data_IF_313052248898
#
_entry.id   IF_313052248898
#
_cell.length_a   1.000
_cell.length_b   1.000
_cell.length_c   1.000
_cell.angle_alpha   90.00
_cell.angle_beta   90.00
_cell.angle_gamma   90.00
#
_symmetry.space_group_name_H-M   'P 1'
#
loop_
_entity.id
_entity.type
_entity.pdbx_description
1 polymer ?
#
# COMPACT_ATOMS: atom_id res chain seq x y z
N UNK A 1 11.61 -0.43 -4.91
CA UNK A 1 10.83 -1.20 -3.82
C UNK A 1 10.12 -0.52 -3.99
N UNK A 2 8.88 -1.06 -3.57
CA UNK A 2 7.93 0.23 -3.70
C UNK A 2 7.12 0.19 -2.50
N UNK A 3 7.22 -0.23 -1.23
CA UNK A 3 6.63 0.16 0.17
C UNK A 3 7.27 -0.44 1.31
N UNK A 4 7.12 0.60 2.11
CA UNK A 4 7.81 0.13 3.23
C UNK A 4 6.83 0.24 4.64
N UNK A 5 6.70 -0.79 5.42
CA UNK A 5 5.77 -0.85 6.60
C UNK A 5 6.74 -0.71 7.95
N UNK A 6 6.17 0.14 8.60
CA UNK A 6 7.06 -0.70 10.38
C UNK A 6 5.95 -1.44 11.47
N UNK A 7 6.81 -2.47 11.75
CA UNK A 7 6.23 -2.97 12.62
C UNK A 7 6.45 -2.78 14.40
N UNK A 8 6.02 -1.76 15.13
CA UNK A 8 6.19 -1.59 16.06
C UNK A 8 6.37 -2.68 17.28
N UNK A 9 5.42 -3.65 16.98
CA UNK A 9 5.95 -4.57 18.08
C UNK A 9 6.85 -5.61 18.11
N UNK A 10 7.20 -5.87 16.65
CA UNK A 10 8.66 -6.65 16.71
C UNK A 10 9.82 -5.55 16.56
N UNK A 11 9.80 -4.58 16.25
CA UNK A 11 10.99 -3.60 16.04
C UNK A 11 11.40 -4.09 14.43
N UNK A 12 10.45 -3.79 13.43
CA UNK A 12 11.02 -4.98 12.32
C UNK A 12 10.93 -3.86 11.28
N UNK A 13 10.62 -3.62 10.09
CA UNK A 13 10.01 -3.30 8.92
C UNK A 13 10.17 -4.49 7.71
N UNK A 14 9.06 -4.26 6.99
CA UNK A 14 8.19 -5.15 5.97
C UNK A 14 8.59 -3.83 4.92
N UNK A 15 9.01 -4.60 3.97
CA UNK A 15 9.68 -4.14 2.51
C UNK A 15 8.73 -4.86 1.12
N UNK A 16 8.15 -4.32 0.29
CA UNK A 16 7.32 -5.18 -0.68
C UNK A 16 8.02 -5.26 -1.70
N UNK A 17 8.61 -5.73 -2.38
CA UNK A 17 8.98 -5.78 -3.61
C UNK A 17 8.15 -6.14 -5.14
N UNK A 18 7.97 -5.02 -6.06
CA UNK A 18 6.91 -4.92 -6.82
C UNK A 18 6.77 -6.15 -7.62
N UNK A 19 7.60 -6.62 -8.51
CA UNK A 19 7.89 -8.05 -8.92
C UNK A 19 8.02 -9.07 -9.20
N UNK A 20 8.17 -10.00 -9.04
CA UNK A 20 9.23 -11.63 -9.36
C UNK A 20 8.20 -12.36 -10.46
N UNK A 21 8.95 -12.35 -11.27
CA UNK A 21 8.32 -13.17 -11.98
C UNK A 21 7.66 -15.11 -11.27
N UNK A 22 6.40 -14.99 -11.68
CA UNK A 22 6.31 -16.41 -10.88
C UNK A 22 6.74 -17.81 -11.39
N UNK A 23 6.96 -18.80 -10.73
CA UNK A 23 7.44 -20.10 -11.02
C UNK A 23 6.68 -20.73 -11.94
N UNK A 24 5.34 -20.18 -12.04
CA UNK A 24 4.36 -21.12 -12.15
C UNK A 24 3.62 -21.17 -13.81
N UNK A 25 4.01 -19.63 -13.90
CA UNK A 25 3.36 -18.94 -15.39
C UNK A 25 4.58 -17.87 -16.21
N UNK A 26 4.90 -18.10 -17.08
CA UNK A 26 5.29 -16.98 -17.90
C UNK A 26 5.11 -15.68 -17.91
N UNK A 27 3.99 -15.49 -17.65
CA UNK A 27 2.98 -14.34 -17.69
C UNK A 27 2.20 -14.02 -16.09
N UNK A 28 2.75 -14.71 -15.38
CA UNK A 28 1.99 -14.28 -14.27
C UNK A 28 3.51 -13.62 -13.11
N UNK A 29 2.89 -12.70 -12.50
CA UNK A 29 4.02 -11.68 -11.66
C UNK A 29 3.47 -12.13 -9.90
N UNK A 30 4.36 -12.65 -8.93
CA UNK A 30 3.88 -12.13 -7.60
C UNK A 30 4.61 -10.85 -7.06
N UNK A 31 4.34 -10.55 -5.99
CA UNK A 31 4.81 -9.80 -4.90
C UNK A 31 5.75 -11.01 -4.10
N UNK A 32 6.48 -10.22 -3.28
CA UNK A 32 7.37 -10.53 -2.48
C UNK A 32 7.53 -9.38 -1.30
N UNK A 33 7.32 -10.09 0.11
CA UNK A 33 7.75 -9.05 1.12
C UNK A 33 8.54 -9.87 2.15
N UNK A 34 9.57 -8.76 2.29
CA UNK A 34 10.72 -9.04 3.54
C UNK A 34 10.36 -8.48 4.59
N UNK A 35 10.42 -9.05 5.53
CA UNK A 35 10.75 -8.63 6.85
C UNK A 35 12.32 -8.48 7.32
N UNK A 36 12.87 -7.33 7.77
CA UNK A 36 13.79 -6.61 8.07
C UNK A 36 14.08 -5.77 9.38
N UNK A 37 14.90 -6.07 9.99
CA UNK A 37 15.71 -5.26 10.94
C UNK A 37 16.79 -4.45 10.75
N UNK A 38 16.80 -3.28 11.25
CA UNK A 38 17.32 -1.87 10.92
C UNK A 38 17.88 -1.61 12.17
N UNK A 39 19.24 -1.95 12.19
CA UNK A 39 19.72 -1.85 13.40
C UNK A 39 20.81 -1.04 13.53
N UNK A 40 20.67 0.49 13.98
CA UNK A 40 21.39 1.58 13.97
C UNK A 40 22.26 1.67 15.39
N UNK A 41 23.63 2.07 15.56
CA UNK A 41 24.60 2.48 16.30
C UNK A 41 25.29 3.47 16.07
N UNK A 42 25.94 4.21 16.57
CA UNK A 42 26.79 5.85 16.44
C UNK A 42 27.50 5.75 15.57
N UNK A 43 28.07 4.68 14.65
CA UNK A 43 28.90 4.16 13.64
C UNK A 43 28.24 4.17 12.30
N UNK A 44 27.46 2.70 12.68
CA UNK A 44 26.88 1.59 11.69
C UNK A 44 25.62 1.79 11.47
N UNK A 45 25.21 1.47 10.52
CA UNK A 45 23.74 1.21 10.19
C UNK A 45 23.71 -0.56 9.73
N UNK A 46 23.03 -1.23 10.22
CA UNK A 46 22.74 -3.03 9.70
C UNK A 46 21.74 -3.37 9.34
N UNK A 47 21.36 -3.87 8.13
CA UNK A 47 20.09 -4.38 7.81
C UNK A 47 20.41 -6.26 7.65
N UNK A 48 19.39 -6.66 8.84
CA UNK A 48 19.20 -8.09 8.93
C UNK A 48 17.93 -8.32 8.23
N UNK A 49 18.31 -9.55 7.40
CA UNK A 49 16.43 -10.58 6.43
C UNK A 49 16.37 -11.54 7.87
N UNK A 50 15.06 -10.93 8.31
CA UNK A 50 14.66 -12.39 9.13
C UNK A 50 13.39 -13.27 8.66
N UNK A 51 13.10 -12.34 7.29
CA UNK A 51 11.89 -13.49 6.87
C UNK A 51 11.70 -13.37 4.93
N UNK A 52 11.40 -13.66 4.08
CA UNK A 52 11.22 -13.62 3.09
C UNK A 52 9.37 -14.29 2.85
N UNK A 53 8.56 -13.59 2.50
CA UNK A 53 7.04 -14.17 2.04
C UNK A 53 6.68 -14.11 1.03
N UNK A 54 6.12 -14.52 0.35
CA UNK A 54 5.52 -14.19 -1.59
C UNK A 54 4.31 -14.12 -0.81
N UNK A 55 3.77 -12.93 -1.83
CA UNK A 55 2.53 -12.49 -1.58
C UNK A 55 1.58 -13.24 -2.88
N UNK A 56 0.44 -14.11 -1.99
CA UNK A 56 -0.33 -14.83 -2.86
C UNK A 56 -1.69 -13.86 -3.62
N UNK A 57 -0.63 -12.88 -4.24
CA UNK A 57 -1.46 -12.11 -5.04
C UNK A 57 -0.54 -11.90 -6.73
N UNK A 58 -1.63 -12.12 -7.78
CA UNK A 58 -0.65 -11.88 -9.25
C UNK A 58 -0.95 -10.82 -9.83
N UNK A 59 0.21 -10.58 -10.51
CA UNK A 59 -0.11 -9.18 -11.52
C UNK A 59 0.28 -9.80 -13.22
N UNK A 60 -0.36 -8.88 -13.75
CA UNK A 60 -0.40 -8.96 -15.47
C UNK A 60 0.95 -8.60 -15.93
N UNK A 61 1.53 -7.85 -15.25
CA UNK A 61 2.40 -7.43 -16.24
C UNK A 61 3.67 -7.00 -14.90
N UNK A 62 5.11 -6.86 -15.28
CA UNK A 62 6.04 -6.70 -14.71
C UNK A 62 6.48 -5.00 -14.07
N UNK A 63 5.52 -3.98 -14.67
CA UNK A 63 5.75 -2.86 -14.06
C UNK A 63 4.02 -2.10 -12.86
N UNK A 64 3.74 -3.50 -12.59
CA UNK A 64 2.44 -3.38 -12.00
C UNK A 64 2.37 -4.32 -10.13
N UNK A 65 2.68 -3.37 -9.50
CA UNK A 65 2.39 -3.85 -7.91
C UNK A 65 2.25 -3.31 -6.81
N UNK A 66 2.40 -3.08 -5.76
CA UNK A 66 2.01 -2.12 -4.14
C UNK A 66 2.68 -1.22 -4.77
N UNK A 67 2.41 -0.04 -4.88
CA UNK A 67 2.76 1.19 -4.49
C UNK A 67 3.17 1.94 -2.91
N UNK A 68 2.56 1.27 -2.19
CA UNK A 68 2.38 1.51 -0.46
C UNK A 68 2.08 0.32 0.44
N UNK A 69 2.98 0.18 1.32
CA UNK A 69 2.43 -0.66 2.28
C UNK A 69 2.07 -0.57 4.10
N UNK A 70 1.64 -0.64 4.56
CA UNK A 70 1.65 -0.33 5.75
C UNK A 70 0.85 -1.27 6.96
N UNK A 71 1.28 -1.34 8.42
CA UNK A 71 1.24 -2.29 8.81
C UNK A 71 0.31 -1.76 10.11
N UNK A 72 -0.87 -2.76 10.18
CA UNK A 72 -2.28 -2.36 11.17
C UNK A 72 -1.98 -3.52 11.70
N UNK A 73 -2.82 -3.35 13.06
CA UNK A 73 -3.07 -4.24 14.36
C UNK A 73 -4.78 -4.14 14.65
N UNK A 74 -5.59 -5.00 14.37
CA UNK A 74 -6.92 -4.94 14.62
C UNK A 74 -7.05 -5.07 15.79
N UNK A 75 -7.35 -3.76 16.68
CA UNK A 75 -7.21 -3.83 18.16
C UNK A 75 -8.49 -5.10 19.26
N UNK A 76 -9.51 -5.10 18.54
CA UNK A 76 -10.44 -5.62 18.53
C UNK A 76 -10.14 -7.74 18.74
N UNK A 77 -9.04 -8.00 18.18
CA UNK A 77 -8.65 -9.47 17.53
C UNK A 77 -7.01 -9.58 18.06
N UNK A 78 -6.40 -8.80 17.83
CA UNK A 78 -5.30 -8.59 18.50
C UNK A 78 -4.08 -9.03 17.07
N UNK A 79 -5.07 -9.18 16.08
CA UNK A 79 -4.45 -10.12 14.59
C UNK A 79 -3.96 -8.85 13.85
N UNK A 80 -2.48 -9.16 13.41
CA UNK A 80 -1.95 -7.90 12.70
C UNK A 80 -1.97 -8.60 11.04
N UNK A 81 -1.78 -7.30 10.35
CA UNK A 81 -2.41 -7.39 8.33
C UNK A 81 -1.41 -6.38 8.26
N UNK A 82 -1.19 -6.19 6.94
CA UNK A 82 -0.64 -5.39 5.93
C UNK A 82 -1.69 -4.75 4.91
N UNK A 83 -2.06 -3.55 4.90
CA UNK A 83 -2.35 -2.99 4.24
C UNK A 83 -1.55 -2.35 2.82
N UNK A 84 -1.93 -2.81 1.23
CA UNK A 84 -0.92 -2.34 0.56
C UNK A 84 -1.89 -2.08 -0.60
N UNK A 85 -1.27 -0.50 -1.18
CA UNK A 85 -2.34 0.00 -2.13
C UNK A 85 -1.42 -0.34 -3.52
N UNK A 86 -2.68 -0.49 -4.42
CA UNK A 86 -2.10 -0.69 -6.08
C UNK A 86 -1.54 0.60 -6.76
N UNK A 87 -0.42 0.71 -7.50
CA UNK A 87 -0.07 1.52 -8.38
C UNK A 87 -0.85 2.31 -8.87
N UNK A 88 -2.36 1.21 -9.93
CA UNK A 88 -3.41 1.66 -10.80
C UNK A 88 -4.82 1.29 -10.09
N UNK A 89 -5.55 1.55 -10.31
CA UNK A 89 -7.23 1.22 -10.46
C UNK A 89 -7.02 -0.01 -10.46
N UNK A 90 -7.68 -1.02 -9.90
CA UNK A 90 -7.93 -2.50 -9.27
C UNK A 90 -6.49 -3.21 -9.74
N UNK A 91 -5.14 -2.92 -9.46
CA UNK A 91 -3.81 -3.54 -9.69
C UNK A 91 -4.24 -4.86 -11.09
N UNK A 92 -4.52 -3.99 -11.94
CA UNK A 92 -4.50 -4.63 -13.41
C UNK A 92 -4.73 -3.72 -14.53
N UNK A 93 -3.91 -4.37 -15.73
CA UNK A 93 -4.32 -3.66 -17.19
C UNK A 93 -6.01 -3.59 -17.39
N UNK A 94 -6.20 -2.58 -17.41
CA UNK A 94 -7.06 -2.30 -18.66
C UNK A 94 -6.78 -0.87 -20.00
N UNK A 95 -7.15 -1.67 -20.71
CA UNK A 95 -6.64 -0.84 -22.19
C UNK A 95 -6.96 0.93 -22.18
N UNK A 96 -6.06 1.80 -22.02
CA UNK A 96 -7.03 3.22 -22.50
C UNK A 96 -8.28 3.13 -22.40
N UNK A 97 -8.69 2.15 -23.70
CA UNK A 97 -10.30 2.02 -24.12
C UNK A 97 -11.38 1.55 -23.27
N UNK A 98 -10.68 0.51 -22.50
CA UNK A 98 -11.45 0.16 -21.16
C UNK A 98 -11.50 0.44 -20.14
N UNK A 99 -10.19 1.60 -19.80
CA UNK A 99 -10.67 2.88 -18.56
C UNK A 99 -11.55 3.62 -19.32
N UNK A 100 -12.35 3.78 -20.38
CA UNK A 100 -13.41 5.09 -20.79
C UNK A 100 -14.56 4.38 -20.03
N UNK A 101 -15.02 2.65 -20.16
CA UNK A 101 -16.03 2.28 -20.01
C UNK A 101 -16.39 1.12 -18.88
N UNK A 102 -15.14 0.47 -18.27
CA UNK A 102 -14.88 -0.01 -17.38
C UNK A 102 -14.91 0.46 -15.67
N UNK A 103 -16.75 1.33 -15.52
CA UNK A 103 -16.70 1.36 -14.36
C UNK A 103 -15.85 2.39 -13.38
N UNK A 104 -15.34 3.13 -13.02
CA UNK A 104 -14.91 4.16 -12.04
C UNK A 104 -15.22 4.01 -10.16
N UNK A 105 -15.65 2.76 -10.26
CA UNK A 105 -16.20 2.04 -8.90
C UNK A 105 -15.03 0.87 -8.57
N UNK A 106 -14.55 1.79 -8.06
CA UNK A 106 -13.35 0.90 -6.56
C UNK A 106 -12.01 0.89 -6.95
N UNK A 107 -11.44 1.95 -6.00
CA UNK A 107 -10.13 1.89 -6.29
C UNK A 107 -9.58 0.80 -4.74
N UNK A 108 -9.26 0.11 -4.49
CA UNK A 108 -8.55 -0.67 -3.28
C UNK A 108 -7.45 -0.59 -2.69
N UNK A 109 -7.59 -0.80 -1.08
CA UNK A 109 -6.49 -1.18 -0.65
C UNK A 109 -6.55 -2.79 -0.22
N UNK A 110 -5.45 -3.93 -1.09
CA UNK A 110 -5.95 -4.96 -0.29
C UNK A 110 -5.46 -5.00 1.26
N UNK A 111 -5.96 -6.08 1.71
CA UNK A 111 -6.06 -7.02 3.27
C UNK A 111 -5.17 -8.22 3.42
N UNK A 112 -4.21 -8.23 3.40
CA UNK A 112 -2.92 -9.48 3.56
C UNK A 112 -2.54 -9.85 4.91
N UNK A 113 -3.01 -10.93 5.58
CA UNK A 113 -2.71 -11.77 6.43
C UNK A 113 -1.55 -12.72 6.24
N UNK A 114 -0.61 -12.35 7.41
CA UNK A 114 0.15 -13.87 7.34
C UNK A 114 0.34 -14.72 7.22
N UNK A 115 0.26 -15.82 6.87
CA UNK A 115 -0.14 -17.44 6.99
C UNK A 115 1.50 -17.83 6.88
N UNK A 116 2.05 -18.80 8.19
CA UNK A 116 2.97 -19.77 8.16
C UNK A 116 2.46 -20.53 7.09
N UNK A 117 2.85 -21.44 6.74
CA UNK A 117 3.20 -22.83 5.86
C UNK A 117 3.83 -24.14 6.43
N UNK A 118 3.43 -25.11 6.86
CA UNK A 118 3.83 -26.07 7.13
C UNK A 118 4.77 -26.85 5.55
N UNK A 119 5.02 -26.51 4.82
CA UNK A 119 5.83 -26.80 4.26
C UNK A 119 6.81 -26.09 4.31
N UNK A 120 8.42 -26.84 4.16
CA UNK A 120 9.54 -25.91 4.31
C UNK A 120 9.94 -24.32 5.49
N UNK A 121 8.94 -24.49 6.29
CA UNK A 121 9.13 -23.37 7.24
C UNK A 121 9.22 -21.69 6.43
N UNK A 122 8.28 -22.06 5.08
CA UNK A 122 7.96 -20.72 4.40
C UNK A 122 6.62 -19.99 4.55
N UNK A 123 6.66 -18.89 4.55
CA UNK A 123 5.41 -18.15 5.46
C UNK A 123 4.69 -17.11 3.85
N UNK A 124 3.90 -16.87 3.88
CA UNK A 124 3.31 -16.00 2.31
C UNK A 124 1.60 -15.21 3.24
N UNK A 125 1.97 -14.33 2.71
CA UNK A 125 0.88 -13.14 2.74
C UNK A 125 -0.31 -13.33 1.96
N UNK A 126 -1.49 -13.51 2.37
CA UNK A 126 -2.91 -14.79 1.98
C UNK A 126 -3.62 -12.91 1.46
N UNK A 127 -4.13 -12.75 0.59
CA UNK A 127 -5.17 -11.78 0.42
C UNK A 127 -6.50 -12.43 1.53
N UNK A 128 -6.86 -11.60 2.67
CA UNK A 128 -8.33 -11.79 3.19
C UNK A 128 -9.42 -10.43 3.34
N UNK A 129 -9.01 -9.46 2.20
CA UNK A 129 -9.76 -8.76 2.13
C UNK A 129 -9.56 -7.56 0.92
N UNK A 130 -10.37 -7.01 0.58
CA UNK A 130 -10.11 -5.40 0.15
C UNK A 130 -10.86 -4.60 0.50
N UNK A 131 -10.49 -3.37 0.42
CA UNK A 131 -11.38 -2.18 1.42
C UNK A 131 -10.92 -1.32 -0.04
N UNK A 132 -12.38 -1.19 -0.15
CA UNK A 132 -12.95 0.27 -1.26
C UNK A 132 -12.87 1.86 -0.76
N UNK A 133 -11.55 2.14 -1.65
CA UNK A 133 -12.13 3.84 -1.32
C UNK A 133 -13.01 4.99 -1.60
N UNK A 134 -13.18 6.05 -0.84
CA UNK A 134 -14.54 7.08 -1.21
C UNK A 134 -14.10 6.74 -3.26
N UNK A 135 -15.16 6.58 -3.83
CA UNK A 135 -15.72 7.29 -4.93
C UNK A 135 -15.48 8.05 -5.93
N UNK A 136 -15.81 8.87 -4.95
CA UNK A 136 -14.78 10.43 -4.84
C UNK A 136 -13.53 10.92 -5.31
N UNK A 137 -12.38 9.65 -4.69
CA UNK A 137 -11.26 9.67 -4.92
C UNK A 137 -11.11 9.92 -6.68
N UNK A 138 -10.08 10.10 -7.36
CA UNK A 138 -9.79 10.28 -8.72
C UNK A 138 -8.24 10.27 -8.37
N UNK A 139 -7.53 9.64 -8.07
CA UNK A 139 -5.83 9.33 -8.00
C UNK A 139 -5.76 8.64 -9.40
N UNK A 140 -5.17 8.70 -10.35
CA UNK A 140 -4.36 8.60 -11.25
C UNK A 140 -3.54 7.55 -11.02
N UNK A 141 -2.57 7.45 -10.01
CA UNK A 141 -1.61 6.60 -9.49
C UNK A 141 -1.10 6.64 -7.91
N UNK A 142 -1.39 6.02 -7.17
CA UNK A 142 -1.39 5.67 -5.70
C UNK A 142 0.24 5.61 -5.44
N UNK A 143 0.61 6.25 -4.72
CA UNK A 143 2.43 6.22 -4.24
C UNK A 143 3.08 5.62 -3.00
N UNK A 144 1.93 5.94 -2.20
CA UNK A 144 1.79 5.51 -0.52
C UNK A 144 0.89 5.00 0.82
N UNK A 145 0.63 4.38 1.44
CA UNK A 145 -0.20 4.63 2.48
C UNK A 145 0.35 4.53 3.49
N UNK A 146 -0.12 5.60 4.86
CA UNK A 146 0.29 5.16 6.15
C UNK A 146 -1.36 5.42 6.99
N UNK A 147 -0.93 5.27 8.27
CA UNK A 147 -2.04 5.07 9.24
C UNK A 147 -1.21 5.52 10.66
N UNK A 148 -1.95 7.14 11.13
CA UNK A 148 -2.15 7.49 12.87
C UNK A 148 -2.95 7.16 13.48
N UNK A 149 -2.72 6.39 14.57
CA UNK A 149 -3.81 6.20 15.58
C UNK A 149 -3.87 7.62 16.66
N UNK A 150 -4.81 8.27 16.72
CA UNK A 150 -4.86 9.28 17.86
C UNK A 150 -6.18 8.73 18.47
N UNK A 151 -5.64 8.61 20.20
CA UNK A 151 -7.36 8.33 21.30
C UNK A 151 -7.74 7.51 20.45
N UNK A 152 -9.06 7.36 19.89
CA UNK A 152 -9.94 6.48 19.75
C UNK A 152 -10.26 6.03 18.00
N UNK A 153 -9.63 7.02 17.38
CA UNK A 153 -9.86 7.22 15.74
C UNK A 153 -8.21 6.95 15.25
N UNK A 154 -8.32 5.56 13.92
CA UNK A 154 -6.97 5.63 13.35
C UNK A 154 -7.48 6.12 12.15
N UNK A 155 -6.46 7.23 11.87
CA UNK A 155 -6.64 7.92 10.66
C UNK A 155 -5.57 7.05 9.69
N UNK A 156 -6.29 7.33 8.26
CA UNK A 156 -5.35 6.86 7.00
C UNK A 156 -5.14 8.06 6.15
N UNK A 157 -3.57 8.00 5.37
CA UNK A 157 -3.36 9.09 4.88
C UNK A 157 -2.72 7.81 3.15
N UNK A 158 -3.44 8.40 2.52
CA UNK A 158 -2.73 7.83 0.74
C UNK A 158 -2.55 9.02 0.04
N UNK A 159 -1.66 8.76 -0.89
CA UNK A 159 -0.97 10.21 -1.35
C UNK A 159 -0.91 9.41 -2.97
N UNK A 160 -1.06 10.31 -3.92
CA UNK A 160 -0.96 10.08 -5.31
C UNK A 160 0.32 10.86 -5.95
N UNK A 161 1.73 10.61 -6.41
CA UNK A 161 2.20 10.86 -6.82
C UNK A 161 1.91 12.00 -8.33
N UNK A 162 1.21 11.34 -9.35
CA UNK A 162 0.36 11.92 -10.39
C UNK A 162 -0.35 12.84 -10.16
N UNK A 163 -0.92 12.73 -9.39
CA UNK A 163 -2.16 13.92 -8.52
C UNK A 163 -1.54 14.94 -8.31
N UNK A 164 -0.70 15.08 -7.38
CA UNK A 164 -0.02 15.74 -6.39
C UNK A 164 -0.66 16.24 -4.56
N UNK A 165 -1.38 14.49 -4.97
CA UNK A 165 -2.29 15.17 -4.09
C UNK A 165 -2.27 13.93 -2.62
N UNK A 166 -2.81 14.62 -1.63
CA UNK A 166 -2.77 13.39 -0.42
C UNK A 166 -4.56 13.52 -0.29
N UNK A 167 -4.96 12.22 0.43
CA UNK A 167 -6.31 12.12 0.98
C UNK A 167 -6.47 11.63 2.02
N UNK A 168 -7.08 11.86 3.36
CA UNK A 168 -6.98 11.73 4.50
C UNK A 168 -8.46 11.07 4.87
N UNK A 169 -8.74 9.62 5.38
CA UNK A 169 -9.77 9.02 6.04
C UNK A 169 -9.37 8.55 7.32
N UNK A 170 -10.77 7.59 7.53
CA UNK A 170 -10.43 7.60 9.42
C UNK A 170 -10.90 5.41 8.79
N UNK A 171 -10.00 4.61 9.31
CA UNK A 171 -10.33 2.99 9.40
C UNK A 171 -11.20 2.99 10.72
N UNK A 172 -11.75 2.10 9.95
CA UNK A 172 -13.01 1.26 11.37
C UNK A 172 -12.90 0.35 11.50
N UNK A 173 -12.65 -0.23 12.30
CA UNK A 173 -12.33 -2.51 12.57
C UNK A 173 -14.17 -2.36 12.82
N UNK A 174 -14.07 -3.65 11.83
CA UNK A 174 -15.56 -4.60 11.69
C UNK A 174 -15.10 -6.30 12.03
N UNK A 175 -16.02 -6.42 12.02
CA UNK A 175 -15.94 -7.72 12.78
C UNK A 175 -16.01 -9.03 11.75
N UNK A 176 -15.89 -8.55 10.30
CA UNK A 176 -16.37 -9.59 9.24
C UNK A 176 -15.74 -9.08 8.05
N UNK A 177 -14.45 -9.84 7.09
CA UNK A 177 -13.97 -9.63 5.74
C UNK A 177 -14.21 -8.56 5.21
N UNK A 178 -13.62 -7.36 4.86
CA UNK A 178 -12.38 -7.13 5.34
C UNK A 178 -11.75 -6.57 6.49
N UNK A 179 -12.29 -6.76 7.38
CA UNK A 179 -11.90 -6.47 8.62
C UNK A 179 -11.68 -4.87 9.41
N UNK A 180 -11.44 -4.33 8.09
CA UNK A 180 -11.74 -2.87 7.81
C UNK A 180 -12.59 -2.07 6.95
N UNK A 181 -12.98 -1.25 6.88
CA UNK A 181 -13.86 0.10 6.50
C UNK A 181 -13.11 1.33 6.63
N UNK A 182 -12.86 1.94 5.51
CA UNK A 182 -12.51 3.39 5.03
C UNK A 182 -13.66 4.23 4.99
N UNK A 183 -13.69 5.26 5.83
CA UNK A 183 -14.89 6.46 6.03
C UNK A 183 -13.48 7.95 5.51
N UNK A 184 -14.56 8.73 4.82
CA UNK A 184 -14.02 10.21 4.67
C UNK A 184 -14.58 10.83 5.96
N UNK A 185 -13.72 11.56 6.56
CA UNK A 185 -13.83 12.68 7.52
C UNK A 185 -14.68 13.58 7.14
N UNK A 186 -14.79 14.11 5.15
CA UNK A 186 -15.84 14.47 4.95
C UNK A 186 -15.88 14.71 3.49
N UNK A 187 -16.46 14.98 2.81
CA UNK A 187 -16.61 14.86 1.17
C UNK A 187 -15.62 15.68 0.46
N UNK A 188 -14.62 16.58 1.37
CA UNK A 188 -13.19 17.43 0.48
C UNK A 188 -11.79 16.95 1.23
N UNK A 189 -11.72 15.80 1.77
CA UNK A 189 -10.00 15.59 2.60
C UNK A 189 -8.94 15.52 1.67
N UNK A 190 -9.53 15.43 0.23
CA UNK A 190 -8.07 15.61 -1.14
C UNK A 190 -7.22 17.03 -0.96
N UNK A 191 -6.35 16.64 -0.32
CA UNK A 191 -5.68 18.39 0.06
C UNK A 191 -4.22 18.03 -1.01
N UNK A 192 -4.26 19.00 -1.88
CA UNK A 192 -3.11 19.13 -3.12
C UNK A 192 -1.87 19.46 -2.28
N UNK A 193 -1.03 18.66 -2.56
CA UNK A 193 0.89 18.93 -2.22
C UNK A 193 1.42 20.14 -3.33
N UNK A 194 2.10 20.69 -2.48
CA UNK A 194 3.00 21.82 -3.05
C UNK A 194 3.37 21.98 -4.39
N UNK A 195 2.76 23.42 -5.12
CA UNK A 195 3.72 22.81 -6.30
C UNK A 195 4.55 24.43 -6.60
N UNK A 196 5.44 24.56 -7.10
CA UNK A 196 6.31 25.84 -7.64
C UNK A 196 5.45 26.81 -8.05
N UNK A 197 5.64 28.23 -7.79
CA UNK A 197 4.92 29.26 -8.14
C UNK A 197 5.89 30.16 -8.78
N UNK A 198 5.95 29.90 -10.55
CA UNK A 198 6.77 30.65 -11.29
C UNK A 198 5.71 32.01 -12.00
N UNK A 199 6.68 33.08 -11.62
CA UNK A 199 5.51 34.53 -11.99
C UNK A 199 4.36 34.65 -11.26
N UNK A 200 4.27 34.52 -10.33
CA UNK A 200 2.47 34.02 -9.51
C UNK A 200 1.57 33.81 -10.49
N UNK A 201 1.99 31.89 -10.67
CA UNK A 201 1.19 31.68 -11.87
C UNK A 201 1.76 30.23 -10.77
N UNK A 202 0.78 28.95 -10.51
CA UNK A 202 0.98 27.68 -9.68
C UNK A 202 1.74 27.00 -11.20
N UNK A 203 3.12 26.62 -11.58
CA UNK A 203 3.37 25.95 -12.61
C UNK A 203 3.68 24.90 -13.03
N UNK A 204 4.68 24.18 -11.47
CA UNK A 204 4.97 22.75 -11.62
C UNK A 204 4.59 22.33 -10.37
N UNK A 205 4.36 20.77 -10.35
CA UNK A 205 4.78 19.70 -9.09
C UNK A 205 5.84 20.45 -8.59
N UNK A 206 6.00 20.59 -7.16
CA UNK A 206 7.40 20.33 -6.36
C UNK A 206 7.56 19.03 -6.02
N UNK A 207 8.19 18.27 -6.78
CA UNK A 207 8.17 17.03 -6.76
C UNK A 207 8.80 16.49 -5.51
N UNK A 208 8.33 16.61 -4.44
CA UNK A 208 8.72 15.35 -3.58
C UNK A 208 8.70 13.90 -3.92
N UNK A 209 9.83 13.24 -4.57
CA UNK A 209 9.01 11.31 -4.23
C UNK A 209 8.66 10.95 -3.25
N UNK A 210 7.30 10.33 -2.83
CA UNK A 210 7.07 10.20 -2.06
C UNK A 210 6.54 8.08 -2.47
N UNK A 211 7.57 7.50 -3.71
CA UNK A 211 7.68 6.46 -4.17
C UNK A 211 9.13 6.42 -4.04
N UNK A 212 9.64 4.78 -3.94
CA UNK A 212 10.79 4.24 -3.82
C UNK A 212 11.29 4.90 -5.48
N UNK A 213 11.87 5.94 -5.53
CA UNK A 213 12.76 5.89 -7.25
C UNK A 213 13.77 4.27 -7.36
N UNK A 214 13.97 3.81 -7.80
CA UNK A 214 14.85 2.08 -8.23
C UNK A 214 15.62 2.59 -9.34
#
# INVERSE_FOLDING_TARGET
FEGIAYNSLADTNFIIQETISSNLSPNEYNSNVFEIRITTDDLLTSISLIESCNVMWTFDSTSKGFEGLEFITHQKTGKNYLLASCEANKCTIQSRFEQAVANLENERLVVLEKHETTQNNSCQWVLVGTINLPSNLKFLDYSAVSTYSQKSSTYIAITSQENSQVWIGIVEEIDQCPFFHITSTEKTDVHNLPRTIVNGNICQIEYCNIEGVS
#
